data_IF_503008520231
#
_entry.id   IF_503008520231
#
_cell.length_a   1.000
_cell.length_b   1.000
_cell.length_c   1.000
_cell.angle_alpha   90.00
_cell.angle_beta   90.00
_cell.angle_gamma   90.00
#
_symmetry.space_group_name_H-M   'P 1'
#
loop_
_entity.id
_entity.type
_entity.pdbx_description
1 polymer ?
#
# COMPACT_ATOMS: atom_id res chain seq x y z
N UNK A 1 1.94 5.00 -64.19
CA UNK A 1 1.48 4.64 -63.14
C UNK A 1 0.34 3.67 -63.27
N UNK A 2 0.98 2.22 -62.72
CA UNK A 2 0.33 1.06 -62.76
C UNK A 2 -1.13 0.90 -62.89
N UNK A 3 -1.88 0.82 -64.32
CA UNK A 3 -2.48 -0.51 -64.70
C UNK A 3 -3.75 -1.26 -63.77
N UNK A 4 -4.90 -1.45 -64.40
CA UNK A 4 -5.71 -2.55 -63.87
C UNK A 4 -5.20 -3.78 -63.94
N UNK A 5 -6.15 -4.43 -62.78
CA UNK A 5 -6.91 -5.85 -63.37
C UNK A 5 -8.50 -6.10 -62.90
N UNK A 6 -9.06 -6.44 -63.85
CA UNK A 6 -10.61 -7.18 -63.77
C UNK A 6 -10.30 -8.44 -63.23
N UNK A 7 -11.64 -9.16 -62.84
CA UNK A 7 -12.36 -9.84 -62.91
C UNK A 7 -13.67 -9.83 -62.39
N UNK A 8 -14.62 -10.30 -63.16
CA UNK A 8 -15.81 -10.80 -63.32
C UNK A 8 -16.65 -12.28 -63.29
N UNK A 9 -17.44 -12.68 -63.20
CA UNK A 9 -17.98 -14.19 -63.55
C UNK A 9 -17.85 -15.23 -62.83
N UNK A 10 -18.63 -15.86 -62.14
CA UNK A 10 -19.82 -16.74 -63.12
C UNK A 10 -20.62 -16.99 -61.53
N UNK A 11 -21.74 -17.80 -61.36
CA UNK A 11 -23.12 -17.85 -60.60
C UNK A 11 -22.69 -19.62 -60.48
N UNK A 12 -23.43 -19.75 -59.72
CA UNK A 12 -24.85 -20.78 -59.75
C UNK A 12 -25.93 -20.47 -58.35
N UNK A 13 -26.94 -20.61 -58.87
CA UNK A 13 -28.48 -20.93 -58.55
C UNK A 13 -28.08 -22.21 -57.39
N UNK A 14 -28.77 -22.66 -56.77
CA UNK A 14 -29.77 -23.71 -56.49
C UNK A 14 -30.32 -24.01 -54.73
N UNK A 15 -31.48 -24.21 -54.76
CA UNK A 15 -32.42 -24.44 -54.27
C UNK A 15 -31.90 -25.41 -52.83
N UNK A 16 -32.58 -25.22 -51.59
CA UNK A 16 -32.57 -26.36 -50.47
C UNK A 16 -33.28 -25.68 -48.90
N UNK A 17 -34.18 -25.94 -48.87
CA UNK A 17 -35.19 -25.47 -47.77
C UNK A 17 -34.86 -26.96 -46.69
N UNK A 18 -34.96 -26.62 -45.36
CA UNK A 18 -35.86 -27.41 -44.35
C UNK A 18 -34.73 -27.14 -42.99
N UNK A 19 -35.70 -26.66 -42.29
CA UNK A 19 -35.95 -26.12 -40.77
C UNK A 19 -35.14 -26.38 -39.06
N UNK A 20 -35.56 -25.87 -38.28
CA UNK A 20 -34.80 -25.69 -37.11
C UNK A 20 -34.08 -26.74 -35.93
N UNK A 21 -33.62 -26.13 -35.13
CA UNK A 21 -33.20 -26.43 -33.74
C UNK A 21 -33.23 -25.68 -32.95
N UNK A 22 -34.26 -25.32 -32.29
CA UNK A 22 -34.03 -24.43 -30.79
C UNK A 22 -32.77 -24.67 -29.89
N UNK A 23 -31.63 -24.01 -29.31
CA UNK A 23 -30.78 -24.38 -28.65
C UNK A 23 -30.11 -23.68 -28.24
N UNK A 24 -30.65 -22.79 -26.98
CA UNK A 24 -29.25 -21.89 -25.93
C UNK A 24 -29.52 -20.63 -26.22
N UNK A 25 -29.55 -19.95 -25.78
CA UNK A 25 -28.89 -19.02 -25.13
C UNK A 25 -27.50 -18.20 -25.07
N UNK A 26 -26.54 -17.87 -25.73
CA UNK A 26 -25.33 -17.22 -25.31
C UNK A 26 -25.68 -15.80 -25.99
N UNK A 27 -25.90 -15.36 -25.02
CA UNK A 27 -25.80 -13.45 -24.89
C UNK A 27 -24.24 -13.42 -24.28
N UNK A 28 -23.81 -12.75 -25.07
CA UNK A 28 -22.44 -11.89 -24.52
C UNK A 28 -21.88 -12.19 -23.00
N UNK A 29 -21.31 -12.65 -22.71
CA UNK A 29 -21.04 -13.03 -20.98
C UNK A 29 -21.21 -11.49 -20.50
N UNK A 30 -21.41 -11.16 -19.53
CA UNK A 30 -21.12 -9.72 -18.83
C UNK A 30 -19.77 -9.71 -18.68
N UNK A 31 -19.10 -8.59 -19.42
CA UNK A 31 -17.95 -8.62 -18.69
C UNK A 31 -17.95 -7.89 -16.91
N UNK A 32 -17.67 -8.92 -16.24
CA UNK A 32 -17.89 -8.51 -14.71
C UNK A 32 -16.23 -7.42 -14.75
N UNK A 33 -16.49 -6.48 -14.49
CA UNK A 33 -15.68 -5.55 -12.98
C UNK A 33 -14.45 -6.09 -13.10
N UNK A 34 -13.50 -5.67 -13.77
CA UNK A 34 -12.55 -5.05 -13.14
C UNK A 34 -12.08 -4.05 -12.86
N UNK A 35 -12.71 -3.65 -11.59
CA UNK A 35 -12.37 -2.81 -10.87
C UNK A 35 -11.46 -3.26 -10.38
N UNK A 36 -10.06 -3.15 -10.52
CA UNK A 36 -8.79 -2.84 -8.60
C UNK A 36 -7.39 -2.86 -9.74
N UNK A 37 -7.21 -2.14 -10.60
CA UNK A 37 -5.86 -1.88 -11.05
C UNK A 37 -5.71 -0.34 -10.72
N UNK A 38 -5.88 0.09 -9.80
CA UNK A 38 -5.92 1.18 -8.45
C UNK A 38 -3.98 0.77 -8.43
N UNK A 39 -3.50 1.54 -9.03
CA UNK A 39 -1.66 1.45 -8.69
C UNK A 39 -1.49 1.69 -7.49
N UNK A 40 -1.40 -0.04 -6.86
CA UNK A 40 -0.40 0.25 -5.37
C UNK A 40 1.23 0.76 -5.96
N UNK A 41 1.24 2.19 -5.80
CA UNK A 41 2.91 2.69 -5.61
C UNK A 41 3.48 1.46 -4.52
N UNK A 42 4.22 0.48 -5.24
CA UNK A 42 5.16 -0.29 -4.83
C UNK A 42 5.20 -0.48 -3.01
N UNK A 43 4.14 -1.22 -2.44
CA UNK A 43 4.36 -0.79 -0.81
C UNK A 43 5.24 -1.66 -0.72
N UNK A 44 6.17 -1.03 0.63
CA UNK A 44 7.51 -2.13 0.91
C UNK A 44 7.05 -3.61 1.47
N UNK A 45 7.78 -4.66 1.42
CA UNK A 45 6.96 -6.02 1.70
C UNK A 45 8.35 -5.71 2.78
N UNK A 46 8.18 -5.74 4.37
CA UNK A 46 8.67 -6.12 5.41
C UNK A 46 8.35 -7.42 5.65
N UNK A 47 7.84 -8.31 5.17
CA UNK A 47 7.86 -9.61 5.62
C UNK A 47 7.57 -10.31 7.06
N UNK A 48 7.95 -11.07 7.48
CA UNK A 48 7.99 -10.74 9.20
C UNK A 48 9.04 -10.29 9.97
N UNK A 49 8.74 -9.17 11.12
CA UNK A 49 8.72 -8.60 11.73
C UNK A 49 9.34 -9.10 13.17
N UNK A 50 10.79 -8.85 13.28
CA UNK A 50 10.88 -10.05 14.63
C UNK A 50 11.08 -8.98 15.65
N UNK A 51 11.15 -9.38 17.12
CA UNK A 51 11.25 -8.62 18.29
C UNK A 51 12.74 -7.42 17.91
N UNK A 52 13.02 -6.84 18.21
CA UNK A 52 13.84 -5.61 18.48
C UNK A 52 14.15 -4.85 17.41
N UNK A 53 13.27 -5.15 16.24
CA UNK A 53 13.98 -4.84 14.87
C UNK A 53 13.84 -3.60 15.03
N UNK A 54 14.25 -2.60 14.05
CA UNK A 54 14.42 -1.17 13.68
C UNK A 54 14.29 -1.37 12.30
N UNK A 55 12.84 -0.93 11.82
CA UNK A 55 11.97 -0.63 10.45
C UNK A 55 12.71 0.42 10.04
N UNK A 56 13.15 0.55 8.79
CA UNK A 56 13.39 2.32 7.80
C UNK A 56 12.58 2.10 7.03
N UNK A 57 11.18 3.25 7.58
CA UNK A 57 10.18 3.20 6.33
C UNK A 57 10.39 4.63 5.37
N UNK A 58 10.51 4.38 4.38
CA UNK A 58 10.65 5.67 3.38
C UNK A 58 9.23 5.92 2.79
N UNK A 59 8.84 4.59 2.80
CA UNK A 59 7.16 4.49 1.87
C UNK A 59 6.50 3.82 2.52
N UNK A 60 5.06 3.57 2.35
CA UNK A 60 4.34 2.93 2.74
C UNK A 60 4.36 1.70 2.51
N UNK A 61 4.26 0.53 3.67
CA UNK A 61 4.98 -0.62 4.02
C UNK A 61 3.61 -1.76 4.23
N UNK A 62 3.86 -3.03 4.54
CA UNK A 62 3.27 -4.27 4.86
C UNK A 62 4.30 -5.17 5.67
N UNK A 63 3.70 -5.78 6.88
CA UNK A 63 4.53 -6.62 7.46
C UNK A 63 3.82 -7.71 8.34
N UNK A 64 4.35 -8.60 9.07
CA UNK A 64 3.54 -9.53 9.75
C UNK A 64 4.19 -9.40 11.14
N UNK A 65 3.68 -9.18 11.89
CA UNK A 65 4.22 -9.30 13.82
C UNK A 65 3.89 -10.72 14.81
N UNK A 66 4.44 -10.56 15.53
CA UNK A 66 3.28 -12.03 16.64
C UNK A 66 2.84 -10.88 17.82
N UNK A 67 1.86 -11.72 18.35
CA UNK A 67 1.54 -11.09 19.62
C UNK A 67 2.73 -10.85 20.68
N UNK A 68 3.01 -9.73 21.66
CA UNK A 68 4.39 -9.59 22.56
C UNK A 68 5.48 -9.48 21.78
N UNK A 69 5.57 -8.97 20.72
CA UNK A 69 6.78 -8.51 19.69
C UNK A 69 7.02 -7.31 19.89
N UNK A 70 7.88 -6.65 20.19
CA UNK A 70 8.09 -5.31 20.34
C UNK A 70 9.33 -4.97 18.81
N UNK A 71 9.00 -3.57 18.26
CA UNK A 71 10.17 -3.36 17.03
C UNK A 71 9.75 -1.78 17.16
N UNK A 72 10.88 -1.40 16.44
CA UNK A 72 11.29 0.23 16.49
C UNK A 72 10.75 0.45 15.01
N UNK A 73 10.22 1.93 14.64
CA UNK A 73 10.05 2.48 13.05
C UNK A 73 10.78 3.63 13.01
N UNK A 74 11.82 3.95 11.98
CA UNK A 74 12.27 4.86 12.07
C UNK A 74 11.77 6.06 10.80
N UNK A 75 11.77 7.19 10.84
CA UNK A 75 11.26 7.96 9.76
C UNK A 75 12.31 9.06 9.59
N UNK A 76 12.55 9.24 8.34
CA UNK A 76 13.71 10.36 7.88
C UNK A 76 13.12 11.23 7.59
N UNK A 77 13.26 12.48 8.01
CA UNK A 77 13.57 13.63 7.89
C UNK A 77 14.41 15.03 7.75
N UNK A 78 14.29 16.68 7.62
CA UNK A 78 15.58 16.44 7.52
C UNK A 78 15.19 18.15 8.69
N UNK A 79 16.69 17.90 9.33
CA UNK A 79 16.27 19.29 10.89
C UNK A 79 16.13 20.70 10.70
N UNK A 80 15.89 21.51 10.70
CA UNK A 80 15.50 22.80 10.96
C UNK A 80 14.43 23.18 9.82
N UNK A 81 13.54 22.14 9.01
CA UNK A 81 12.68 22.29 7.47
C UNK A 81 11.59 22.93 8.76
N UNK A 82 11.35 22.82 9.22
CA UNK A 82 10.19 23.28 10.55
C UNK A 82 8.63 21.93 10.49
N UNK A 83 9.21 20.75 9.55
CA UNK A 83 8.23 19.92 9.94
C UNK A 83 9.02 18.75 10.73
N UNK A 84 7.74 17.68 10.89
CA UNK A 84 8.11 16.87 11.80
C UNK A 84 6.97 15.71 11.73
N UNK A 85 7.42 14.43 11.78
CA UNK A 85 6.44 13.30 11.83
C UNK A 85 5.41 13.22 12.87
N UNK A 86 4.53 12.82 13.26
CA UNK A 86 3.08 12.75 14.35
C UNK A 86 2.82 11.14 13.85
N UNK A 87 2.45 10.51 14.59
CA UNK A 87 2.00 9.02 14.58
C UNK A 87 0.32 9.73 14.95
N UNK A 88 -0.49 9.05 14.12
CA UNK A 88 -1.70 9.87 13.51
C UNK A 88 -2.63 8.82 14.63
N UNK A 89 -2.28 7.31 14.34
CA UNK A 89 -3.02 5.96 15.00
C UNK A 89 -2.59 5.66 15.78
N UNK A 90 -1.41 6.57 17.24
CA UNK A 90 -1.03 5.77 18.00
C UNK A 90 -1.78 4.29 19.20
N UNK A 91 -3.10 4.59 18.89
CA UNK A 91 -4.19 3.50 19.91
C UNK A 91 -4.57 2.65 18.74
N UNK A 92 -4.06 2.15 18.07
CA UNK A 92 -4.22 0.97 17.75
C UNK A 92 -5.19 -0.60 18.43
N UNK A 93 -6.31 -1.15 18.76
CA UNK A 93 -6.30 -2.52 19.23
C UNK A 93 -4.74 -3.34 19.26
N UNK A 94 -4.53 -3.66 18.04
CA UNK A 94 -3.63 -4.69 17.37
C UNK A 94 -2.30 -4.46 18.24
N UNK A 95 -1.85 -2.72 17.67
CA UNK A 95 -0.46 -2.91 17.62
C UNK A 95 -0.12 -1.25 18.41
N UNK A 96 -0.05 -0.76 19.17
CA UNK A 96 0.12 0.10 20.03
C UNK A 96 1.74 1.04 19.34
N UNK A 97 1.13 2.41 19.12
CA UNK A 97 2.97 3.13 19.42
C UNK A 97 2.64 3.85 20.67
N UNK A 98 3.99 4.11 21.23
CA UNK A 98 4.77 4.72 22.30
C UNK A 98 4.35 6.57 22.24
N UNK A 99 3.62 6.93 23.03
CA UNK A 99 3.85 8.31 22.81
C UNK A 99 4.77 9.30 23.28
N UNK A 100 6.02 8.78 23.41
CA UNK A 100 7.36 9.49 23.38
C UNK A 100 8.14 8.28 22.32
N UNK A 101 8.68 9.50 21.25
CA UNK A 101 9.79 9.18 20.20
C UNK A 101 10.91 9.32 20.49
N UNK A 102 11.77 8.51 20.15
CA UNK A 102 13.32 9.23 19.96
C UNK A 102 13.71 9.77 19.01
N UNK A 103 14.65 10.80 18.91
CA UNK A 103 15.42 11.50 17.50
C UNK A 103 16.84 11.36 17.37
N UNK A 104 17.44 10.94 15.90
CA UNK A 104 18.59 10.69 15.71
C UNK A 104 19.36 11.31 14.70
N UNK A 105 20.24 11.85 14.93
CA UNK A 105 21.00 12.22 16.28
C UNK A 105 20.32 13.26 17.14
N UNK A 106 21.06 12.53 18.35
CA UNK A 106 20.60 13.27 19.69
C UNK A 106 20.92 14.16 19.76
N UNK A 107 20.40 15.12 20.67
CA UNK A 107 21.11 17.04 20.57
C UNK A 107 20.59 17.85 19.36
N UNK A 108 21.49 18.54 18.91
CA UNK A 108 21.30 20.05 18.52
C UNK A 108 21.88 19.49 17.00
N UNK A 109 21.20 19.36 16.29
CA UNK A 109 21.66 19.26 15.00
C UNK A 109 21.35 20.04 13.88
N UNK A 110 22.19 20.64 12.77
CA UNK A 110 22.24 21.50 11.98
C UNK A 110 20.88 21.59 10.91
N UNK A 111 20.51 22.48 10.87
CA UNK A 111 19.43 23.06 9.89
C UNK A 111 19.47 22.63 8.08
N UNK A 112 18.81 21.65 7.46
CA UNK A 112 19.26 20.71 6.25
C UNK A 112 19.82 19.20 6.85
N UNK A 113 20.39 18.81 7.60
CA UNK A 113 20.97 17.63 8.35
C UNK A 113 19.80 16.85 8.57
N UNK A 114 20.18 15.26 7.85
CA UNK A 114 19.21 13.93 8.09
C UNK A 114 18.97 13.95 9.55
N UNK A 115 17.75 14.09 10.11
CA UNK A 115 17.22 13.51 11.14
C UNK A 115 16.24 12.11 10.91
N UNK A 116 16.04 11.52 11.78
CA UNK A 116 15.48 9.84 12.14
C UNK A 116 14.54 10.48 13.25
N UNK A 117 12.92 10.65 13.05
CA UNK A 117 12.10 10.22 14.42
C UNK A 117 12.15 8.06 14.42
N UNK A 118 12.22 8.06 15.65
CA UNK A 118 11.96 6.83 16.29
C UNK A 118 10.83 6.23 16.62
N UNK A 119 9.72 5.73 16.47
CA UNK A 119 8.68 5.31 17.14
C UNK A 119 8.86 3.70 17.56
N UNK A 120 8.08 3.77 18.93
CA UNK A 120 8.27 2.30 19.12
C UNK A 120 6.96 1.59 19.25
N UNK A 121 6.78 0.19 18.88
CA UNK A 121 5.54 -0.16 18.78
C UNK A 121 5.10 -1.72 19.37
N UNK A 122 4.47 -2.43 20.03
CA UNK A 122 4.00 -2.85 20.65
C UNK A 122 3.03 -3.87 20.10
N UNK A 123 3.13 -5.14 19.42
CA UNK A 123 2.58 -5.83 19.14
C UNK A 123 1.48 -6.10 20.25
N UNK A 124 0.04 -5.96 20.35
CA UNK A 124 -0.50 -6.76 21.21
C UNK A 124 -1.98 -7.73 21.41
N UNK A 125 -2.14 -7.49 20.45
CA UNK A 125 -3.25 -8.67 19.75
C UNK A 125 -3.35 -8.97 19.00
N UNK A 126 -3.64 -9.95 18.35
CA UNK A 126 -3.76 -11.06 16.96
C UNK A 126 -5.05 -9.93 15.76
N UNK A 127 -4.71 -9.68 14.54
CA UNK A 127 -5.51 -9.04 13.58
C UNK A 127 -4.39 -8.02 12.97
N UNK A 128 -5.57 -7.01 12.37
CA UNK A 128 -4.88 -6.33 11.34
C UNK A 128 -4.71 -4.93 11.81
N UNK A 129 -3.77 -4.35 12.26
CA UNK A 129 -3.08 -2.90 12.75
C UNK A 129 -2.96 -1.71 11.11
N UNK A 130 -3.30 -1.06 11.20
CA UNK A 130 -3.34 0.21 10.20
C UNK A 130 -2.59 1.63 11.06
N UNK A 131 -1.28 1.77 11.03
CA UNK A 131 -0.19 3.22 11.35
C UNK A 131 -0.47 3.71 10.79
N UNK A 132 -0.61 4.92 10.61
CA UNK A 132 -0.64 6.53 10.36
C UNK A 132 0.95 7.22 10.73
N UNK A 133 2.00 7.28 10.00
CA UNK A 133 2.45 8.96 10.18
C UNK A 133 2.71 9.52 9.33
N UNK A 134 2.22 10.80 9.49
CA UNK A 134 2.13 11.99 8.75
C UNK A 134 2.77 13.00 8.91
N UNK A 135 4.08 13.13 8.17
CA UNK A 135 5.31 14.62 8.19
C UNK A 135 4.26 15.45 7.50
N UNK A 136 4.11 16.44 8.91
CA UNK A 136 2.97 17.78 8.82
C UNK A 136 4.10 19.09 9.59
N UNK A 137 4.09 20.09 9.34
CA UNK A 137 4.71 21.69 10.30
C UNK A 137 4.48 21.58 11.44
N UNK A 138 5.46 21.93 11.84
CA UNK A 138 5.52 21.89 13.45
C UNK A 138 4.86 23.78 14.01
N UNK A 139 5.07 24.50 12.96
CA UNK A 139 4.88 26.00 12.73
C UNK A 139 3.54 26.50 12.93
N UNK A 140 3.29 25.22 11.98
CA UNK A 140 1.78 25.32 11.21
C UNK A 140 0.75 24.83 11.62
N UNK A 141 -0.37 25.13 12.52
CA UNK A 141 -1.55 24.02 13.16
C UNK A 141 -2.19 24.33 11.91
N UNK A 142 -2.65 22.56 11.88
CA UNK A 142 -4.33 22.78 10.56
C UNK A 142 -3.69 22.77 9.29
N UNK A 143 -2.37 22.62 8.96
CA UNK A 143 -1.94 21.94 7.47
C UNK A 143 -1.97 20.64 7.21
N UNK A 144 -2.48 20.40 6.06
CA UNK A 144 -2.05 19.21 5.48
C UNK A 144 -1.17 18.23 5.11
N UNK A 145 -0.46 17.04 5.68
CA UNK A 145 0.38 16.41 5.77
C UNK A 145 0.86 16.64 4.91
N UNK A 146 2.59 16.53 4.14
CA UNK A 146 3.45 17.21 3.62
C UNK A 146 3.91 15.63 3.12
N UNK A 147 3.95 14.84 3.95
CA UNK A 147 4.01 12.98 3.36
C UNK A 147 2.98 12.48 4.48
N UNK A 148 2.78 11.11 4.01
CA UNK A 148 2.21 10.56 4.86
C UNK A 148 2.61 8.94 4.33
N UNK A 149 3.09 8.44 5.60
CA UNK A 149 3.57 6.60 5.32
C UNK A 149 2.74 5.58 6.62
N UNK A 150 2.15 4.81 5.52
CA UNK A 150 1.02 3.44 6.25
C UNK A 150 1.98 2.53 6.35
N UNK A 151 2.05 2.05 7.70
CA UNK A 151 2.78 0.95 8.41
C UNK A 151 1.43 -0.22 8.29
N UNK A 152 0.68 -1.09 7.39
CA UNK A 152 0.47 -2.25 7.45
C UNK A 152 0.70 -3.21 8.31
N UNK A 153 0.45 -3.94 9.24
CA UNK A 153 1.01 -5.22 10.11
C UNK A 153 -0.45 -5.83 10.51
N UNK A 154 -0.13 -7.43 9.76
CA UNK A 154 -0.71 -8.29 10.57
C UNK A 154 -0.02 -8.97 11.84
N UNK A 155 -0.73 -8.68 12.81
CA UNK A 155 -0.23 -9.40 13.63
C UNK A 155 -0.98 -11.18 14.05
N UNK A 156 -0.04 -11.68 14.63
CA UNK A 156 -0.19 -13.21 14.71
C UNK A 156 -0.53 -13.68 15.46
N UNK A 157 -1.12 -14.48 15.98
CA UNK A 157 -1.09 -15.12 17.51
C UNK A 157 0.00 -16.16 17.81
N UNK A 158 0.81 -15.88 19.29
CA UNK A 158 2.09 -16.08 19.57
C UNK A 158 1.86 -17.41 20.14
N UNK A 159 2.12 -18.46 19.45
CA UNK A 159 2.65 -19.45 19.50
C UNK A 159 2.61 -20.41 20.46
N UNK A 160 1.65 -21.18 21.62
CA UNK A 160 1.54 -20.99 22.88
C UNK A 160 2.38 -22.10 22.92
N UNK A 161 3.52 -22.38 23.37
CA UNK A 161 4.25 -24.03 23.52
C UNK A 161 3.94 -24.56 24.86
#
# INVERSE_FOLDING_TARGET
MSNALKIIVLFPVFAGTFFPMEGCKNGPPPVMLVRHLLKHDKEQDLGAIAQGSMLHLEKSAEGTATVGEDFKVSLKSKSGDGHGWQCRTPNDPHLLVDAVFETEPAGVVAAGDDLQTIYHLHARAAGKAKIKFALVSTTQPNNAPTETITLEVEVKEASSK
#
